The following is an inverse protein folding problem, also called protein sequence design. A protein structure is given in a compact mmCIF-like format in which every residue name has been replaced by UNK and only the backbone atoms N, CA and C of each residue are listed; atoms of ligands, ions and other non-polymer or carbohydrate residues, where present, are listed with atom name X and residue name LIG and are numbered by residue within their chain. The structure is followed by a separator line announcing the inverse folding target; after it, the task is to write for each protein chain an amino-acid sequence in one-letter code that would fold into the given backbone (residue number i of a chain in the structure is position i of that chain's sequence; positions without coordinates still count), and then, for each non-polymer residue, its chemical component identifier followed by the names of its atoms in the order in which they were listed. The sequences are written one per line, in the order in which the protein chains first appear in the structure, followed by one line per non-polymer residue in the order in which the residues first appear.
data_IF_232755074990
#
_entry.id   IF_232755074990
#
_cell.length_a   1.000
_cell.length_b   1.000
_cell.length_c   1.000
_cell.angle_alpha   90.00
_cell.angle_beta   90.00
_cell.angle_gamma   90.00
#
_symmetry.space_group_name_H-M   'P 1'
#
loop_
_entity.id
_entity.type
_entity.pdbx_description
1 polymer ?
#
# COMPACT_ATOMS: atom_id res chain seq x y z
N UNK A 1 -9.73 14.77 8.74
CA UNK A 1 -8.60 15.30 9.42
C UNK A 1 -8.57 14.98 10.64
N UNK A 2 -9.84 14.90 11.96
CA UNK A 2 -9.73 15.11 13.41
C UNK A 2 -10.10 13.52 13.56
N UNK A 3 -10.42 12.66 12.75
CA UNK A 3 -10.90 11.45 13.39
C UNK A 3 -9.48 9.57 13.31
N UNK A 4 -8.47 10.41 12.57
CA UNK A 4 -7.32 9.78 13.22
C UNK A 4 -6.59 9.97 14.41
N UNK A 5 -6.63 10.92 15.36
CA UNK A 5 -5.61 11.15 16.23
C UNK A 5 -5.91 10.74 17.60
N UNK A 6 -6.90 10.50 18.13
CA UNK A 6 -6.91 9.89 19.43
C UNK A 6 -7.06 8.49 19.72
N UNK A 7 -7.00 7.28 18.83
CA UNK A 7 -6.69 6.14 19.19
C UNK A 7 -4.55 5.66 18.91
N UNK A 8 -4.57 6.68 17.88
CA UNK A 8 -3.16 7.28 18.44
C UNK A 8 -2.56 7.60 19.33
N UNK A 9 -3.12 8.45 19.53
CA UNK A 9 -2.55 9.59 20.67
C UNK A 9 -2.72 8.94 22.37
N UNK A 10 -3.24 8.03 22.36
CA UNK A 10 -3.54 7.09 23.48
C UNK A 10 -2.05 5.78 23.46
N UNK A 11 -1.89 5.66 22.60
CA UNK A 11 -0.80 4.62 22.27
C UNK A 11 0.45 5.42 22.54
N UNK A 12 0.34 6.87 21.94
CA UNK A 12 1.73 7.40 21.67
C UNK A 12 2.11 8.28 23.05
N UNK A 13 1.59 7.72 23.92
CA UNK A 13 1.50 8.72 24.92
C UNK A 13 2.64 8.59 26.34
N UNK A 14 2.78 7.29 25.81
CA UNK A 14 4.20 6.81 26.72
C UNK A 14 5.40 6.75 25.46
N UNK A 15 5.63 7.43 24.78
CA UNK A 15 7.12 7.07 23.92
C UNK A 15 7.21 8.60 23.38
N UNK A 16 8.88 8.55 23.95
CA UNK A 16 9.31 9.77 23.21
C UNK A 16 9.39 9.44 21.60
N UNK A 17 9.17 10.60 20.34
CA UNK A 17 8.90 10.40 19.20
C UNK A 17 9.62 9.42 18.51
N UNK A 18 9.06 8.22 17.23
CA UNK A 18 9.58 7.44 16.92
C UNK A 18 11.06 8.47 15.73
N UNK A 19 12.31 7.77 16.08
CA UNK A 19 13.40 8.36 15.20
C UNK A 19 13.73 7.22 14.02
N UNK A 20 13.53 7.80 12.64
CA UNK A 20 13.65 6.80 11.52
C UNK A 20 14.56 8.02 10.84
N UNK A 21 15.10 6.99 9.66
CA UNK A 21 15.48 7.45 8.47
C UNK A 21 15.07 6.60 7.46
N UNK A 22 15.64 7.36 6.45
CA UNK A 22 15.21 7.19 4.93
C UNK A 22 15.71 6.74 4.08
N UNK A 23 15.80 5.73 3.15
CA UNK A 23 17.12 5.05 2.30
C UNK A 23 16.23 5.36 0.54
N UNK A 24 16.85 5.91 0.04
CA UNK A 24 16.56 6.53 -0.85
C UNK A 24 16.28 8.19 -1.00
N UNK A 25 15.83 8.56 -2.12
CA UNK A 25 16.22 9.93 -2.46
C UNK A 25 14.90 10.01 -4.02
N UNK A 26 13.84 9.31 -4.35
CA UNK A 26 12.68 9.21 -5.18
C UNK A 26 11.87 10.22 -4.99
N UNK A 27 10.35 9.95 -5.96
CA UNK A 27 9.60 10.95 -5.25
C UNK A 27 8.69 10.10 -4.06
N UNK A 28 8.98 8.96 -3.95
CA UNK A 28 8.28 8.01 -2.77
C UNK A 28 8.95 8.21 -1.29
N UNK A 29 10.26 8.67 -1.47
CA UNK A 29 11.02 8.81 -0.51
C UNK A 29 10.54 10.15 -0.06
N UNK A 30 10.68 11.05 -0.68
CA UNK A 30 9.84 12.48 0.02
C UNK A 30 8.76 12.91 0.40
N UNK A 31 7.82 11.59 0.00
CA UNK A 31 6.38 11.62 0.79
C UNK A 31 6.49 11.36 2.27
N UNK A 32 7.41 10.64 2.40
CA UNK A 32 7.97 9.96 4.02
C UNK A 32 8.48 11.84 4.99
N UNK A 33 9.14 12.08 3.99
CA UNK A 33 9.90 13.76 4.31
C UNK A 33 8.64 14.62 4.49
N UNK A 34 8.05 14.80 4.03
CA UNK A 34 6.21 15.09 4.16
C UNK A 34 5.55 14.66 5.28
N UNK A 35 5.37 13.43 5.43
CA UNK A 35 4.39 12.82 6.64
C UNK A 35 5.40 12.84 7.90
N UNK A 36 6.80 13.30 8.19
CA UNK A 36 8.08 13.24 10.20
C UNK A 36 7.03 15.25 9.62
N UNK A 37 7.24 15.92 8.92
CA UNK A 37 7.16 17.64 8.89
C UNK A 37 5.64 17.53 9.25
N UNK A 38 4.78 17.20 8.95
CA UNK A 38 3.13 17.08 9.11
C UNK A 38 3.24 16.90 10.62
N UNK A 39 3.73 15.67 10.97
CA UNK A 39 3.57 15.12 12.48
C UNK A 39 5.11 15.26 13.35
N UNK A 40 5.18 16.38 13.47
CA UNK A 40 6.32 16.20 14.57
C UNK A 40 6.29 16.30 15.19
N UNK A 41 5.57 15.78 16.33
CA UNK A 41 5.26 15.37 17.67
C UNK A 41 5.54 13.88 17.58
N UNK A 42 5.20 13.52 16.42
CA UNK A 42 5.57 11.88 16.20
C UNK A 42 6.80 11.03 15.81
N UNK A 43 7.01 12.08 14.89
CA UNK A 43 8.58 11.42 13.67
C UNK A 43 9.12 12.41 14.17
N UNK A 44 10.39 11.91 14.04
CA UNK A 44 11.45 12.55 14.04
C UNK A 44 12.38 12.22 12.90
N UNK A 45 12.86 12.35 11.76
CA UNK A 45 13.67 12.37 10.93
C UNK A 45 15.13 12.24 10.97
N UNK A 46 15.70 11.61 10.74
CA UNK A 46 17.27 12.11 11.73
C UNK A 46 18.58 11.84 10.61
N UNK A 47 17.91 11.60 9.09
CA UNK A 47 18.92 11.49 8.03
C UNK A 47 18.16 11.27 7.00
N UNK A 48 18.27 11.41 5.87
CA UNK A 48 17.80 10.69 4.32
C UNK A 48 19.49 10.39 3.51
N UNK A 49 19.68 8.93 3.37
CA UNK A 49 20.64 8.33 2.86
C UNK A 49 20.74 8.40 1.42
N UNK A 50 21.31 9.32 0.56
CA UNK A 50 21.35 9.18 -0.89
C UNK A 50 22.39 8.85 -1.31
N UNK A 51 22.31 8.20 -2.55
CA UNK A 51 23.67 7.65 -3.45
C UNK A 51 24.87 8.67 -4.19
N UNK A 52 24.17 9.70 -3.99
CA UNK A 52 25.05 10.65 -4.28
C UNK A 52 25.31 11.80 -3.24
N UNK A 53 26.55 12.85 -3.36
CA UNK A 53 26.21 14.20 -2.89
C UNK A 53 25.57 15.11 -3.77
N UNK A 54 25.59 15.12 -4.95
CA UNK A 54 24.74 16.25 -5.37
C UNK A 54 23.70 16.15 -5.08
N UNK A 55 22.86 14.16 -5.38
CA UNK A 55 21.16 14.44 -4.48
C UNK A 55 21.19 14.63 -3.37
N UNK A 56 22.09 14.04 -2.11
CA UNK A 56 22.22 14.89 -0.90
C UNK A 56 22.22 16.70 -1.03
N UNK A 57 22.75 17.20 -1.79
CA UNK A 57 22.97 18.34 -1.26
C UNK A 57 21.66 19.05 -1.97
N UNK A 58 21.34 18.75 -3.33
CA UNK A 58 19.71 19.34 -3.81
C UNK A 58 18.68 18.87 -2.75
N UNK A 59 18.32 17.75 -2.02
CA UNK A 59 17.62 17.25 -1.34
C UNK A 59 17.68 18.42 0.16
N UNK A 60 18.60 18.33 0.45
CA UNK A 60 18.88 19.38 1.81
C UNK A 60 18.56 20.53 1.50
N UNK A 61 19.12 21.36 0.43
CA UNK A 61 18.74 22.31 0.16
C UNK A 61 17.06 22.49 0.47
N UNK A 62 16.63 21.91 -0.75
CA UNK A 62 15.15 22.08 -1.25
C UNK A 62 13.92 21.65 0.27
N UNK A 63 14.24 20.55 0.56
CA UNK A 63 13.84 20.38 2.05
C UNK A 63 13.98 20.42 3.10
N UNK A 64 15.16 21.15 3.70
CA UNK A 64 15.44 21.66 4.67
C UNK A 64 15.91 20.11 5.87
N UNK A 65 16.29 18.82 5.28
CA UNK A 65 16.79 17.79 6.11
C UNK A 65 17.79 17.63 6.09
N UNK A 66 18.33 16.91 6.99
CA UNK A 66 19.99 15.85 7.13
C UNK A 66 19.94 15.28 5.97
N UNK A 67 20.71 14.79 5.21
CA UNK A 67 21.20 14.56 4.55
C UNK A 67 21.98 13.50 4.35
N UNK A 68 22.42 12.37 3.79
CA UNK A 68 24.03 11.99 4.01
C UNK A 68 24.23 11.00 2.87
N UNK A 69 25.12 10.28 2.76
CA UNK A 69 25.78 9.48 1.61
C UNK A 69 26.86 8.36 2.25
N UNK A 70 26.89 8.46 3.98
CA UNK A 70 27.59 7.39 4.86
C UNK A 70 26.22 6.43 5.28
N UNK A 71 26.39 5.15 5.28
CA UNK A 71 25.44 4.25 5.89
C UNK A 71 25.79 4.51 7.24
N UNK A 72 27.43 4.03 7.56
CA UNK A 72 27.71 4.53 9.30
C UNK A 72 26.93 5.22 9.66
N UNK A 73 26.96 6.41 9.54
CA UNK A 73 26.42 7.72 9.41
C UNK A 73 25.01 7.50 10.61
N UNK A 74 24.10 6.81 8.72
CA UNK A 74 22.52 6.86 9.29
C UNK A 74 22.43 5.32 10.34
N UNK A 75 23.29 4.76 10.66
CA UNK A 75 23.13 3.50 11.82
C UNK A 75 24.15 3.99 12.94
N UNK A 76 24.16 5.30 12.28
CA UNK A 76 25.20 5.59 14.08
C UNK A 76 23.77 6.44 14.98
N UNK A 77 22.58 7.07 14.19
CA UNK A 77 21.39 7.26 14.84
C UNK A 77 20.76 6.26 15.52
N UNK A 78 21.06 5.37 15.53
CA UNK A 78 20.40 4.23 16.46
C UNK A 78 18.79 4.41 16.02
N UNK A 79 18.35 4.63 14.67
CA UNK A 79 16.91 4.81 14.50
C UNK A 79 15.94 3.51 14.72
N UNK A 80 14.96 3.93 15.04
CA UNK A 80 13.71 2.82 15.69
C UNK A 80 13.52 1.72 14.23
N UNK A 81 13.25 2.24 13.13
CA UNK A 81 13.37 2.05 11.47
C UNK A 81 14.15 3.12 10.39
N UNK A 82 14.02 2.23 9.65
CA UNK A 82 14.61 2.05 7.82
C UNK A 82 13.36 2.21 7.07
N UNK A 83 13.14 3.39 6.57
CA UNK A 83 12.06 3.41 5.47
C UNK A 83 12.94 3.40 4.18
N UNK A 84 13.30 1.97 3.55
CA UNK A 84 13.59 1.26 2.06
C UNK A 84 12.65 2.52 1.20
N UNK A 85 12.71 3.26 0.40
CA UNK A 85 11.80 3.58 -0.75
C UNK A 85 12.81 4.40 -1.69
N UNK A 86 13.50 2.84 -2.50
CA UNK A 86 14.52 2.95 -3.47
C UNK A 86 13.33 1.94 -4.63
N UNK A 87 14.21 1.95 -6.05
CA UNK A 87 13.68 1.00 -7.11
C UNK A 87 12.84 -0.43 -6.73
N UNK A 88 11.76 -0.69 -7.71
CA UNK A 88 11.35 -2.40 -7.28
C UNK A 88 12.49 -2.94 -7.37
N UNK A 89 13.21 -3.17 -8.47
CA UNK A 89 14.30 -4.08 -8.52
C UNK A 89 15.26 -4.37 -6.94
N UNK A 90 15.16 -2.86 -6.77
CA UNK A 90 16.30 -3.50 -5.37
C UNK A 90 15.89 -3.19 -3.62
N UNK A 91 14.46 -3.28 -3.86
CA UNK A 91 13.63 -2.88 -2.32
C UNK A 91 14.04 -4.26 -1.95
N UNK A 92 14.13 -5.58 -2.24
CA UNK A 92 14.55 -6.40 -1.43
C UNK A 92 15.85 -6.46 -1.08
N UNK A 93 16.74 -6.81 -1.14
CA UNK A 93 18.39 -6.52 -0.97
C UNK A 93 18.84 -5.54 -0.48
N UNK A 94 18.21 -3.82 -0.66
CA UNK A 94 18.26 -3.17 0.70
C UNK A 94 17.76 -3.31 1.57
N UNK A 95 16.57 -3.87 1.75
CA UNK A 95 15.58 -4.01 2.86
C UNK A 95 16.59 -5.10 3.68
N UNK A 96 17.35 -6.36 3.07
CA UNK A 96 17.68 -7.69 3.73
C UNK A 96 19.24 -6.45 4.26
N UNK A 97 19.90 -5.86 3.85
CA UNK A 97 20.97 -5.04 4.09
C UNK A 97 20.88 -4.40 5.25
N UNK A 98 19.85 -3.47 5.20
CA UNK A 98 18.87 -2.77 6.99
C UNK A 98 18.63 -3.78 8.01
N UNK A 99 17.83 -4.65 7.42
CA UNK A 99 17.49 -5.51 8.41
C UNK A 99 18.80 -6.52 9.16
N UNK A 100 20.54 -6.76 8.54
CA UNK A 100 21.08 -7.26 8.67
C UNK A 100 21.78 -6.92 10.31
N UNK A 101 21.61 -5.32 9.35
CA UNK A 101 22.25 -3.75 11.07
C UNK A 101 21.22 -4.14 11.69
N UNK A 102 20.48 -4.86 12.15
CA UNK A 102 19.44 -5.24 12.82
C UNK A 102 18.00 -3.93 13.07
N UNK A 103 18.12 -2.97 12.39
CA UNK A 103 17.29 -1.78 12.19
C UNK A 103 15.70 -2.60 11.35
N UNK A 104 14.85 -2.24 12.27
CA UNK A 104 13.87 -2.53 11.55
C UNK A 104 13.32 -2.02 10.16
N UNK A 105 12.84 -2.75 9.02
CA UNK A 105 12.54 -2.16 7.39
C UNK A 105 11.03 -1.77 7.68
N UNK A 106 10.70 -0.22 7.55
CA UNK A 106 9.56 0.04 6.49
C UNK A 106 9.91 0.23 4.97
N UNK A 107 9.51 -0.91 4.18
CA UNK A 107 9.73 -1.25 2.89
C UNK A 107 8.82 -0.40 2.07
N UNK A 108 8.47 0.38 1.03
CA UNK A 108 7.80 0.35 0.01
C UNK A 108 7.12 -0.97 -0.76
N UNK A 109 6.13 -0.80 -1.47
CA UNK A 109 5.78 -1.87 -2.53
C UNK A 109 5.63 -1.64 -3.46
N UNK A 110 6.56 -2.79 -4.31
CA UNK A 110 6.38 -4.59 -3.57
C UNK A 110 7.86 -4.76 -3.06
N UNK A 111 7.68 -5.53 -1.82
CA UNK A 111 8.88 -6.10 -0.85
C UNK A 111 9.48 -6.66 -1.68
N UNK A 112 8.62 -7.48 -2.56
CA UNK A 112 9.73 -8.90 -3.87
C UNK A 112 9.38 -8.65 -5.16
N UNK A 113 9.77 -8.85 -6.20
CA UNK A 113 9.35 -8.73 -7.50
C UNK A 113 9.08 -10.09 -7.95
N UNK A 114 9.77 -11.46 -7.44
CA UNK A 114 9.56 -12.82 -7.42
C UNK A 114 9.42 -13.72 -6.06
N UNK A 115 9.28 -14.87 -6.32
CA UNK A 115 9.28 -15.66 -4.92
C UNK A 115 10.56 -15.96 -4.67
N UNK A 116 11.38 -16.34 -4.94
CA UNK A 116 12.73 -16.74 -4.60
C UNK A 116 13.21 -15.05 -4.12
N UNK A 117 12.98 -14.03 -3.99
CA UNK A 117 13.28 -12.90 -3.31
C UNK A 117 12.07 -13.25 -2.27
N UNK A 118 10.84 -13.37 -2.32
CA UNK A 118 10.31 -13.50 -1.35
C UNK A 118 10.69 -13.72 -0.13
N UNK A 119 10.99 -15.79 -0.68
CA UNK A 119 11.31 -16.72 0.19
C UNK A 119 12.57 -16.36 1.32
N UNK A 120 13.50 -15.29 0.34
CA UNK A 120 14.49 -15.28 1.41
C UNK A 120 14.30 -13.90 2.30
N UNK A 121 12.78 -12.99 1.86
CA UNK A 121 12.72 -12.13 3.22
C UNK A 121 11.62 -12.73 4.10
N UNK A 122 11.21 -13.79 3.62
CA UNK A 122 10.24 -14.42 4.83
C UNK A 122 11.27 -15.43 5.51
N UNK A 123 12.75 -15.74 4.94
CA UNK A 123 13.36 -16.24 6.26
C UNK A 123 14.03 -15.16 7.17
N UNK A 124 14.19 -13.97 6.65
CA UNK A 124 14.55 -13.07 8.11
C UNK A 124 13.40 -12.71 8.72
N UNK A 125 12.55 -13.19 8.28
CA UNK A 125 11.27 -13.11 9.27
C UNK A 125 11.30 -14.10 10.42
N UNK A 126 11.20 -15.17 9.44
CA UNK A 126 11.40 -16.62 10.37
C UNK A 126 12.29 -16.34 12.09
N UNK A 127 13.55 -15.55 11.42
CA UNK A 127 14.71 -15.18 12.60
C UNK A 127 14.43 -14.61 13.12
N UNK A 128 12.99 -13.91 12.86
CA UNK A 128 12.68 -12.74 14.40
C UNK A 128 13.65 -11.10 13.95
N UNK A 129 13.58 -11.19 12.33
CA UNK A 129 13.74 -9.39 11.88
C UNK A 129 12.56 -8.99 11.95
N UNK A 130 12.35 -7.92 11.58
CA UNK A 130 11.09 -7.13 11.34
C UNK A 130 11.14 -6.46 10.50
N UNK A 131 9.73 -6.53 9.56
CA UNK A 131 9.77 -5.63 8.23
C UNK A 131 7.97 -5.49 8.25
N UNK A 132 7.57 -4.07 7.39
CA UNK A 132 6.59 -3.79 7.48
C UNK A 132 6.92 -3.91 6.07
N UNK A 133 5.57 -3.61 4.81
CA UNK A 133 5.43 -3.51 3.93
C UNK A 133 4.49 -2.24 3.69
N UNK A 134 4.44 -1.36 3.06
CA UNK A 134 4.11 -0.29 3.09
C UNK A 134 2.68 -0.04 2.50
N UNK A 135 2.15 -1.15 2.27
CA UNK A 135 0.72 -1.33 1.70
C UNK A 135 -0.62 -0.35 2.31
N UNK A 136 -0.66 0.54 1.92
CA UNK A 136 -1.41 1.73 2.40
C UNK A 136 -3.16 1.35 2.15
N UNK A 137 -3.45 0.95 1.19
CA UNK A 137 -5.05 0.56 0.60
C UNK A 137 -5.83 0.14 1.62
N UNK A 138 -5.59 -0.95 2.64
CA UNK A 138 -6.16 -1.48 3.64
C UNK A 138 -6.21 -0.50 4.69
N UNK A 139 -5.24 0.57 4.78
CA UNK A 139 -5.57 1.14 6.39
C UNK A 139 -5.77 2.60 5.69
N UNK A 140 -6.74 3.04 4.61
CA UNK A 140 -7.67 3.86 4.06
C UNK A 140 -8.88 3.90 5.02
N UNK A 141 -9.38 5.06 5.08
CA UNK A 141 -10.56 5.10 6.21
C UNK A 141 -12.19 4.21 5.83
N UNK A 142 -12.05 4.65 4.55
CA UNK A 142 -13.05 3.98 3.96
C UNK A 142 -12.80 2.58 3.48
N UNK A 143 -11.74 1.59 3.32
CA UNK A 143 -11.34 0.70 3.20
C UNK A 143 -11.86 -0.12 4.57
N UNK A 144 -11.07 0.76 5.73
CA UNK A 144 -11.31 -0.02 7.12
C UNK A 144 -13.01 0.44 7.88
N UNK A 145 -13.48 1.24 7.52
CA UNK A 145 -14.82 1.06 7.67
C UNK A 145 -15.74 -0.33 7.02
N UNK A 146 -15.33 -0.30 5.96
CA UNK A 146 -16.00 -1.46 5.27
C UNK A 146 -15.89 -2.65 5.77
N UNK A 147 -14.02 -2.62 6.12
CA UNK A 147 -13.57 -4.20 7.06
C UNK A 147 -14.52 -4.15 7.96
N UNK A 148 -14.60 -3.22 9.09
CA UNK A 148 -14.98 -3.59 10.08
C UNK A 148 -16.87 -4.12 10.19
N UNK A 149 -17.43 -3.39 9.30
CA UNK A 149 -19.04 -3.77 9.04
C UNK A 149 -18.73 -5.00 8.68
N UNK A 150 -17.67 -5.53 7.66
CA UNK A 150 -18.22 -6.62 7.20
C UNK A 150 -17.06 -7.68 8.34
N UNK A 151 -16.65 -7.48 9.22
CA UNK A 151 -15.80 -8.37 9.78
C UNK A 151 -17.44 -8.56 11.41
N UNK A 152 -18.10 -7.50 11.45
CA UNK A 152 -19.05 -7.52 12.53
C UNK A 152 -20.42 -8.48 11.84
N UNK A 153 -19.94 -8.62 10.97
CA UNK A 153 -21.46 -9.75 10.15
C UNK A 153 -22.64 -9.27 9.47
N UNK A 154 -22.06 -8.14 9.15
CA UNK A 154 -23.73 -7.43 8.76
C UNK A 154 -24.08 -8.18 7.44
N UNK A 155 -22.95 -7.92 6.36
CA UNK A 155 -23.72 -8.79 5.38
C UNK A 155 -23.45 -10.52 5.27
N UNK A 156 -23.59 -11.01 6.34
CA UNK A 156 -22.84 -12.23 6.48
C UNK A 156 -21.68 -12.97 5.73
N UNK A 157 -21.56 -14.23 5.76
CA UNK A 157 -20.20 -14.80 5.22
C UNK A 157 -19.69 -14.26 3.49
N UNK A 158 -18.60 -13.85 3.63
CA UNK A 158 -18.55 -13.32 2.26
C UNK A 158 -17.58 -14.35 1.66
N UNK A 159 -18.31 -14.46 0.02
CA UNK A 159 -18.32 -15.63 -0.64
C UNK A 159 -17.62 -15.00 -1.99
N UNK A 160 -17.85 -13.33 -2.56
CA UNK A 160 -17.10 -13.24 -3.63
C UNK A 160 -16.72 -11.68 -3.29
N UNK A 161 -15.99 -11.07 -4.42
CA UNK A 161 -15.44 -9.80 -4.24
C UNK A 161 -15.20 -9.50 -5.93
N UNK A 162 -15.26 -7.83 -6.34
CA UNK A 162 -14.68 -7.03 -7.23
C UNK A 162 -13.89 -6.60 -7.00
N UNK A 163 -13.02 -6.25 -7.07
CA UNK A 163 -11.93 -4.85 -6.98
C UNK A 163 -11.71 -4.27 -8.11
N UNK A 164 -12.14 -2.99 -8.66
CA UNK A 164 -11.48 -1.77 -9.53
C UNK A 164 -11.38 -0.76 -9.15
N UNK A 165 -10.00 -0.69 -8.08
CA UNK A 165 -9.58 0.18 -7.41
C UNK A 165 -8.20 0.56 -7.37
N UNK A 166 -7.37 -0.85 -7.73
CA UNK A 166 -6.27 -0.31 -6.96
C UNK A 166 -5.16 -1.52 -8.15
N UNK A 167 -3.89 -1.13 -9.02
CA UNK A 167 -3.09 -1.83 -9.63
C UNK A 167 -2.56 -2.84 -9.01
N UNK A 168 -2.16 -4.14 -9.99
CA UNK A 168 -1.52 -5.64 -9.38
C UNK A 168 -1.51 -6.30 -8.15
N UNK A 169 -0.78 -6.28 -6.88
CA UNK A 169 -0.49 -6.44 -6.03
C UNK A 169 -1.41 -5.71 -4.74
N UNK A 170 -1.64 -4.47 -5.03
CA UNK A 170 -2.70 -3.96 -4.18
C UNK A 170 -4.00 -4.30 -4.47
N UNK A 171 -4.49 -4.44 -5.38
CA UNK A 171 -5.88 -5.39 -5.49
C UNK A 171 -5.92 -6.76 -5.03
N UNK A 172 -5.03 -7.33 -5.44
CA UNK A 172 -4.69 -8.53 -4.42
C UNK A 172 -4.89 -8.55 -3.30
N UNK A 173 -4.40 -7.54 -2.79
CA UNK A 173 -3.84 -7.38 -0.85
C UNK A 173 -5.36 -7.18 -0.78
N UNK A 174 -6.37 -6.29 -1.68
CA UNK A 174 -7.75 -5.88 -1.18
C UNK A 174 -8.59 -7.17 -1.28
N UNK A 175 -8.38 -7.99 -2.16
CA UNK A 175 -8.96 -9.12 -2.48
C UNK A 175 -9.19 -10.17 -1.39
N UNK A 176 -7.76 -10.44 -1.13
CA UNK A 176 -7.11 -11.26 0.31
C UNK A 176 -7.62 -10.93 1.64
N UNK A 177 -8.10 -9.65 1.58
CA UNK A 177 -8.28 -8.83 2.88
C UNK A 177 -9.90 -8.96 2.98
N UNK A 178 -10.96 -8.84 2.32
CA UNK A 178 -12.21 -8.47 1.62
C UNK A 178 -12.68 -10.29 1.71
N UNK A 179 -12.19 -11.13 1.10
CA UNK A 179 -12.54 -12.44 1.12
C UNK A 179 -11.99 -13.21 2.76
N UNK A 180 -10.80 -12.75 3.17
CA UNK A 180 -10.53 -13.00 4.88
C UNK A 180 -10.32 -14.57 4.29
N UNK A 181 -9.19 -14.69 2.98
CA UNK A 181 -8.83 -16.15 2.54
C UNK A 181 -7.03 -16.24 3.49
N UNK A 182 -7.14 -17.35 3.46
CA UNK A 182 -5.68 -17.54 4.05
C UNK A 182 -4.41 -17.31 3.80
N UNK A 183 -3.51 -16.96 3.96
CA UNK A 183 -2.10 -16.91 3.08
C UNK A 183 -1.67 -17.87 2.44
N UNK A 184 -2.09 -19.27 2.72
CA UNK A 184 -1.71 -20.43 2.34
C UNK A 184 -2.71 -21.10 1.17
N UNK A 185 -3.69 -20.37 1.37
CA UNK A 185 -4.95 -21.29 0.61
C UNK A 185 -4.51 -20.99 -0.89
N UNK A 186 -4.60 -22.45 -1.77
CA UNK A 186 -4.74 -22.39 -3.27
C UNK A 186 -5.61 -21.53 -3.81
N UNK A 187 -5.44 -21.51 -4.82
CA UNK A 187 -6.07 -20.30 -5.93
C UNK A 187 -5.63 -21.11 -7.60
N UNK A 188 -6.71 -20.58 -8.22
CA UNK A 188 -6.70 -20.59 -9.49
C UNK A 188 -6.58 -19.48 -9.83
N UNK A 189 -6.46 -18.88 -11.29
CA UNK A 189 -6.20 -17.91 -11.72
C UNK A 189 -6.29 -17.49 -13.09
N UNK A 190 -7.20 -16.77 -13.68
CA UNK A 190 -7.50 -16.60 -15.27
C UNK A 190 -7.19 -15.20 -15.18
N UNK A 191 -6.67 -14.64 -16.21
CA UNK A 191 -6.23 -13.06 -15.99
C UNK A 191 -5.71 -13.10 -17.98
N UNK A 192 -6.16 -11.75 -18.03
CA UNK A 192 -6.17 -10.96 -19.65
C UNK A 192 -5.74 -9.87 -19.74
N UNK A 193 -5.04 -9.14 -19.95
CA UNK A 193 -4.60 -7.51 -20.42
C UNK A 193 -5.13 -7.36 -21.97
N UNK A 194 -5.85 -6.15 -21.92
CA UNK A 194 -6.66 -6.00 -23.06
C UNK A 194 -6.04 -4.36 -23.33
N UNK A 195 -6.15 -3.70 -24.29
CA UNK A 195 -5.75 -2.19 -24.70
C UNK A 195 -7.45 -1.40 -25.68
N UNK A 196 -7.62 -0.32 -24.69
CA UNK A 196 -8.68 0.10 -25.47
C UNK A 196 -7.81 1.62 -25.45
N UNK A 197 -8.42 2.63 -26.59
CA UNK A 197 -8.93 4.02 -27.05
C UNK A 197 -9.34 4.53 -25.86
N UNK A 198 -8.54 5.35 -24.66
CA UNK A 198 -8.96 6.54 -24.25
C UNK A 198 -8.27 7.75 -23.64
N UNK A 199 -9.48 8.81 -23.70
CA UNK A 199 -9.18 9.99 -23.78
C UNK A 199 -8.19 10.64 -22.76
N UNK A 200 -6.66 10.88 -22.96
CA UNK A 200 -5.81 11.35 -21.98
C UNK A 200 -6.27 12.26 -21.25
N UNK A 201 -6.58 12.34 -19.90
CA UNK A 201 -6.71 14.16 -18.80
C UNK A 201 -5.21 14.23 -18.62
N UNK A 202 -5.31 13.23 -17.60
CA UNK A 202 -3.67 13.39 -16.62
C UNK A 202 -2.98 12.47 -16.68
N UNK A 203 -1.77 12.45 -16.30
CA UNK A 203 -0.31 12.19 -16.06
C UNK A 203 0.05 12.10 -14.98
N UNK A 204 0.87 11.82 -13.80
CA UNK A 204 1.60 12.47 -12.48
C UNK A 204 2.19 13.64 -12.88
N UNK A 205 2.67 13.63 -13.78
CA UNK A 205 3.18 15.11 -14.10
C UNK A 205 2.56 15.83 -15.24
N UNK A 206 1.53 15.49 -15.92
CA UNK A 206 0.94 16.34 -17.26
C UNK A 206 -0.60 16.93 -16.88
N UNK A 207 -0.97 17.46 -17.33
CA UNK A 207 -2.44 17.88 -17.75
C UNK A 207 -2.76 18.16 -18.96
N UNK A 208 -3.70 17.05 -19.46
CA UNK A 208 -4.52 17.33 -21.06
C UNK A 208 -5.40 17.83 -21.09
N UNK A 209 -5.86 18.60 -22.08
CA UNK A 209 -7.14 19.43 -22.20
C UNK A 209 -7.92 19.02 -23.96
N UNK A 210 -6.37 18.68 -24.44
CA UNK A 210 -6.49 18.69 -26.32
C UNK A 210 -7.52 17.55 -26.97
N UNK A 211 -7.99 16.83 -26.04
CA UNK A 211 -9.08 15.85 -26.39
C UNK A 211 -8.27 14.51 -26.78
N UNK A 212 -6.45 14.75 -27.09
CA UNK A 212 -6.47 13.46 -27.42
C UNK A 212 -6.14 11.57 -26.97
N UNK A 213 -6.59 10.95 -27.79
CA UNK A 213 -6.93 9.55 -27.20
C UNK A 213 -5.35 8.84 -27.52
N UNK A 214 -5.06 7.75 -26.19
CA UNK A 214 -4.04 6.65 -26.10
C UNK A 214 -4.54 5.62 -25.84
N UNK A 215 -3.83 4.40 -26.19
CA UNK A 215 -4.10 3.14 -25.75
C UNK A 215 -3.86 3.06 -24.34
N UNK A 216 -4.49 2.52 -23.56
CA UNK A 216 -4.60 1.93 -22.87
C UNK A 216 -4.46 0.67 -22.08
N UNK A 217 -3.89 0.20 -21.29
CA UNK A 217 -4.06 -1.42 -21.26
C UNK A 217 -4.86 -1.83 -19.72
N UNK A 218 -5.89 -2.22 -19.91
CA UNK A 218 -6.68 -2.66 -18.71
C UNK A 218 -6.84 -4.48 -18.50
N UNK A 219 -6.07 -4.87 -17.17
CA UNK A 219 -5.80 -6.08 -16.54
C UNK A 219 -7.58 -6.68 -16.33
N UNK A 220 -8.16 -7.93 -16.57
CA UNK A 220 -9.04 -8.49 -16.24
C UNK A 220 -8.67 -9.66 -15.68
N UNK A 221 -8.96 -10.23 -14.59
CA UNK A 221 -8.99 -11.38 -13.60
C UNK A 221 -9.43 -12.04 -13.39
N UNK A 222 -9.71 -13.00 -12.88
CA UNK A 222 -10.91 -14.22 -12.12
C UNK A 222 -9.77 -15.06 -11.14
N UNK A 223 -10.37 -14.70 -9.65
CA UNK A 223 -9.67 -16.21 -8.59
C UNK A 223 -10.51 -17.04 -8.31
N UNK A 224 -9.93 -18.20 -8.48
CA UNK A 224 -11.48 -18.92 -7.55
C UNK A 224 -10.31 -19.80 -6.50
N UNK A 225 -10.73 -19.89 -5.19
CA UNK A 225 -10.40 -20.14 -3.93
C UNK A 225 -10.65 -21.76 -3.88
N UNK A 226 -9.93 -22.46 -3.14
CA UNK A 226 -10.01 -24.04 -2.56
C UNK A 226 -11.71 -23.74 -2.01
N UNK A 227 -11.77 -22.90 -1.00
CA UNK A 227 -13.03 -22.43 -0.18
C UNK A 227 -14.31 -22.09 -1.07
N UNK A 228 -14.19 -22.22 -2.07
CA UNK A 228 -15.25 -21.76 -3.63
C UNK A 228 -15.51 -20.46 -3.23
N UNK A 229 -14.64 -19.47 -2.88
CA UNK A 229 -14.53 -17.66 -2.70
C UNK A 229 -13.95 -17.71 -3.85
N UNK A 230 -14.71 -16.39 -4.69
CA UNK A 230 -14.77 -16.15 -5.89
C UNK A 230 -13.85 -14.63 -6.04
N UNK A 231 -13.02 -14.23 -6.56
CA UNK A 231 -12.66 -12.61 -6.58
C UNK A 231 -12.30 -12.25 -8.49
N UNK A 232 -13.16 -10.95 -8.60
CA UNK A 232 -12.60 -10.06 -10.08
C UNK A 232 -12.03 -9.07 -9.92
N UNK A 233 -10.96 -9.14 -10.44
CA UNK A 233 -10.16 -8.05 -10.63
C UNK A 233 -10.05 -7.54 -12.15
N UNK A 234 -10.27 -5.88 -11.75
CA UNK A 234 -10.82 -5.30 -13.46
C UNK A 234 -9.96 -3.88 -12.81
N UNK A 235 -8.58 -3.45 -13.29
CA UNK A 235 -8.16 -2.11 -13.48
C UNK A 235 -7.41 -1.48 -14.74
N UNK A 236 -7.76 -0.63 -14.64
CA UNK A 236 -6.89 0.67 -16.07
C UNK A 236 -6.28 1.57 -15.01
N UNK A 237 -5.02 1.93 -15.70
CA UNK A 237 -4.24 3.05 -14.88
C UNK A 237 -4.84 4.34 -14.85
N UNK A 238 -5.86 4.66 -15.70
CA UNK A 238 -6.72 5.86 -15.78
C UNK A 238 -7.66 6.13 -14.71
N UNK A 239 -7.60 4.97 -13.91
CA UNK A 239 -8.90 5.24 -12.94
C UNK A 239 -8.30 5.75 -11.40
N UNK A 240 -7.12 6.09 -11.46
CA UNK A 240 -6.06 6.98 -10.27
C UNK A 240 -5.83 8.46 -10.94
N UNK A 241 -6.62 8.76 -12.12
CA UNK A 241 -6.42 10.31 -12.59
C UNK A 241 -7.47 10.79 -13.33
N UNK A 242 -7.98 9.76 -14.07
CA UNK A 242 -8.79 10.19 -15.06
C UNK A 242 -10.29 10.69 -14.09
N UNK A 243 -11.13 11.39 -14.33
CA UNK A 243 -12.43 12.04 -13.69
C UNK A 243 -13.75 10.88 -14.19
N UNK A 244 -13.28 10.52 -15.76
CA UNK A 244 -14.54 9.42 -15.93
C UNK A 244 -14.21 7.73 -15.81
N UNK A 245 -13.13 7.35 -15.00
CA UNK A 245 -12.82 6.37 -14.46
C UNK A 245 -13.01 6.68 -13.10
N UNK A 246 -14.04 5.38 -12.66
CA UNK A 246 -14.47 5.37 -11.53
C UNK A 246 -13.61 4.13 -10.84
N UNK A 247 -13.13 4.30 -9.53
CA UNK A 247 -13.33 2.89 -8.78
C UNK A 247 -14.18 2.70 -7.91
N UNK A 248 -14.21 0.98 -8.48
CA UNK A 248 -15.57 0.23 -7.86
C UNK A 248 -14.85 -1.23 -6.50
N UNK A 249 -15.31 -0.71 -5.54
CA UNK A 249 -15.41 -1.80 -4.89
C UNK A 249 -16.69 -3.12 -4.80
N UNK A 250 -17.07 -4.22 -4.51
CA UNK A 250 -18.35 -4.58 -4.40
C UNK A 250 -17.60 -6.01 -3.32
N UNK A 251 -18.33 -6.24 -2.73
CA UNK A 251 -17.95 -7.28 -1.67
C UNK A 251 -19.47 -8.03 -1.64
N UNK A 252 -20.09 -9.25 -1.75
CA UNK A 252 -20.96 -10.37 -1.17
C UNK A 252 -21.37 -10.96 -0.46
N UNK A 253 -21.85 -11.18 0.27
CA UNK A 253 -22.08 -11.91 1.77
C UNK A 253 -23.09 -12.69 1.49
N UNK A 254 -23.81 -13.86 2.50
CA UNK A 254 -25.00 -14.31 2.21
C UNK A 254 -26.17 -13.31 2.38
N UNK A 255 -26.08 -12.51 3.49
CA UNK A 255 -27.13 -11.96 3.59
C UNK A 255 -27.31 -10.31 3.60
N UNK A 256 -26.24 -9.95 2.46
CA UNK A 256 -25.91 -8.71 1.78
C UNK A 256 -24.90 -8.55 0.99
N UNK A 257 -24.47 -6.89 1.08
CA UNK A 257 -23.37 -6.91 0.36
C UNK A 257 -23.13 -5.56 -0.01
N UNK A 258 -21.81 -4.90 -0.40
CA UNK A 258 -21.19 -3.77 0.33
C UNK A 258 -20.58 -3.39 -1.71
N UNK A 259 -21.63 -2.12 -1.90
CA UNK A 259 -20.75 -1.64 -3.05
C UNK A 259 -20.43 0.02 -2.64
N UNK A 260 -19.14 0.29 -2.95
CA UNK A 260 -18.21 1.32 -2.55
C UNK A 260 -18.46 1.50 -1.29
N UNK A 261 -19.43 2.66 -0.79
CA UNK A 261 -19.45 2.91 0.95
C UNK A 261 -20.89 2.95 0.67
N UNK A 262 -21.64 2.27 0.19
CA UNK A 262 -22.99 1.53 0.42
C UNK A 262 -23.13 0.13 0.88
N UNK A 263 -23.76 -0.13 2.16
CA UNK A 263 -24.20 -1.11 2.28
C UNK A 263 -25.58 -1.70 2.20
N UNK A 264 -26.00 -3.07 1.55
CA UNK A 264 -27.48 -3.38 1.35
C UNK A 264 -27.20 -4.59 2.18
N UNK A 265 -28.78 -4.73 3.13
CA UNK A 265 -28.53 -6.23 3.89
C UNK A 265 -29.59 -6.60 4.30
N UNK A 266 -29.98 -7.63 4.26
CA UNK A 266 -31.38 -8.20 4.94
C UNK A 266 -31.25 -8.17 6.51
N UNK A 267 -32.07 -7.23 6.64
CA UNK A 267 -32.73 -7.10 8.34
C UNK A 267 -33.82 -8.53 9.01
N UNK A 268 -33.44 -9.14 9.75
CA UNK A 268 -34.70 -10.53 9.96
C UNK A 268 -36.02 -9.86 9.97
N UNK A 269 -36.44 -8.40 10.41
CA UNK A 269 -37.18 -7.89 10.76
C UNK A 269 -38.03 -7.45 9.57
N UNK A 270 -37.29 -7.55 8.90
CA UNK A 270 -38.42 -7.09 7.00
C UNK A 270 -38.44 -8.29 6.51
N UNK A 271 -38.31 -9.93 7.08
CA UNK A 271 -38.53 -11.03 6.07
C UNK A 271 -40.27 -11.41 6.67
N UNK A 272 -40.54 -11.05 7.53
CA UNK A 272 -42.28 -10.98 8.19
C UNK A 272 -43.51 -10.63 6.79
#
# INVERSE_FOLDING_TARGET
MRYMTEGLRERCILRSKYHFIIIGSGWRALYYVRVAKALPEIFSLDAMYCRTQEKADLIAGQYQIHTTTSIEECVAYKPDFAVVAVKKDAICDVSMEWLDRGITVLSETPAALDMDSLNKLYSYYKCGKKQVVAEQYREYPNIKASLKLINEGIIGDVSCVNVSLAHEYHGISLIRVFLGVNPGEKYTVSAKTYEFPTTQTLTRYDKFTDGRIAGKKRCVATFEFESGKVAWYDFDSEQYRSPIRKNTLKVQGVRGELIDDCVYYLSLIHIS
#
